data_IF_659263367338
#
_entry.id   IF_659263367338
#
_cell.length_a   1.000
_cell.length_b   1.000
_cell.length_c   1.000
_cell.angle_alpha   90.00
_cell.angle_beta   90.00
_cell.angle_gamma   90.00
#
_symmetry.space_group_name_H-M   'P 1'
#
loop_
_entity.id
_entity.type
_entity.pdbx_description
1 polymer ?
#
# COMPACT_ATOMS: atom_id res chain seq x y z
N UNK A 1 -17.73 13.95 7.53
CA UNK A 1 -16.90 11.72 7.48
C UNK A 1 -16.80 12.30 8.90
N UNK A 2 -16.67 10.72 9.51
CA UNK A 2 -15.87 10.11 10.41
C UNK A 2 -14.36 9.75 10.29
N UNK A 3 -13.85 10.08 11.19
CA UNK A 3 -12.20 9.78 10.94
C UNK A 3 -11.78 8.48 12.23
N UNK A 4 -11.23 7.71 11.59
CA UNK A 4 -11.16 6.48 13.20
C UNK A 4 -9.69 5.93 12.88
N UNK A 5 -8.61 6.62 13.50
CA UNK A 5 -7.21 6.62 13.36
C UNK A 5 -6.69 4.79 14.69
N UNK A 6 -6.20 4.00 14.06
CA UNK A 6 -5.42 3.03 14.90
C UNK A 6 -5.10 3.70 16.47
N UNK A 7 -5.45 3.42 17.45
CA UNK A 7 -5.29 3.62 18.90
C UNK A 7 -4.03 3.61 19.23
N UNK A 8 -3.67 2.95 18.66
CA UNK A 8 -1.62 2.62 19.05
C UNK A 8 -1.04 3.14 17.65
N UNK A 9 -1.39 4.03 16.84
CA UNK A 9 -0.70 5.06 16.11
C UNK A 9 0.05 6.08 16.23
N UNK A 10 1.72 5.68 16.06
CA UNK A 10 2.60 5.98 16.93
C UNK A 10 3.28 7.41 16.01
N UNK A 11 3.53 8.23 15.98
CA UNK A 11 4.22 9.36 14.27
C UNK A 11 5.70 9.15 14.60
N UNK A 12 6.46 8.88 15.81
CA UNK A 12 7.71 8.54 15.57
C UNK A 12 8.38 7.21 15.12
N UNK A 13 7.58 6.30 15.39
CA UNK A 13 7.94 5.00 14.67
C UNK A 13 7.35 4.30 13.67
N UNK A 14 6.04 5.21 13.47
CA UNK A 14 4.80 4.65 12.82
C UNK A 14 4.18 3.63 12.57
N UNK A 15 4.40 2.94 14.06
CA UNK A 15 3.58 2.07 14.10
C UNK A 15 2.02 2.17 13.89
N UNK A 16 1.20 1.06 13.83
CA UNK A 16 -0.09 0.62 13.10
C UNK A 16 -0.61 2.49 12.51
N UNK A 17 0.49 2.66 11.34
CA UNK A 17 -0.19 4.18 10.29
C UNK A 17 -1.33 3.16 9.65
N UNK A 18 -2.28 3.14 10.37
CA UNK A 18 -3.64 2.71 9.55
C UNK A 18 -5.06 3.71 9.92
N UNK A 19 -5.63 4.44 9.33
CA UNK A 19 -7.41 4.74 10.06
C UNK A 19 -8.33 4.30 9.00
N UNK A 20 -9.17 4.50 9.71
CA UNK A 20 -10.58 4.48 8.62
C UNK A 20 -11.75 5.92 8.35
N UNK A 21 -12.14 5.53 7.03
CA UNK A 21 -12.18 6.88 6.97
C UNK A 21 -14.17 6.90 6.62
N UNK A 22 -14.99 6.82 7.52
CA UNK A 22 -16.61 6.77 7.18
C UNK A 22 -17.09 7.73 6.76
N UNK A 23 -17.57 7.55 5.14
CA UNK A 23 -18.13 8.79 4.87
C UNK A 23 -20.08 9.13 5.24
N UNK A 24 -19.98 10.12 5.31
CA UNK A 24 -21.56 10.72 5.49
C UNK A 24 -22.37 9.82 4.97
N UNK A 25 -22.70 9.61 3.64
CA UNK A 25 -23.61 8.69 2.90
C UNK A 25 -22.96 7.94 2.26
N UNK A 26 -23.78 6.70 1.96
CA UNK A 26 -23.15 5.55 0.95
C UNK A 26 -22.46 6.00 -0.44
N UNK A 27 -21.48 5.80 -0.70
CA UNK A 27 -20.74 6.17 -1.93
C UNK A 27 -22.09 5.27 -3.55
N UNK A 28 -22.31 6.33 -4.17
CA UNK A 28 -23.45 5.92 -5.20
C UNK A 28 -23.05 4.92 -5.96
N UNK A 29 -21.53 4.27 -6.29
CA UNK A 29 -20.94 3.34 -6.87
C UNK A 29 -20.42 2.47 -5.90
N UNK A 30 -21.16 2.68 -4.56
CA UNK A 30 -20.21 1.50 -3.74
C UNK A 30 -20.47 0.21 -4.42
N UNK A 31 -21.19 -0.39 -4.58
CA UNK A 31 -21.76 -2.02 -4.85
C UNK A 31 -20.72 -2.02 -6.12
N UNK A 32 -20.61 -1.65 -7.15
CA UNK A 32 -19.19 -1.54 -8.37
C UNK A 32 -18.31 -1.87 -7.85
N UNK A 33 -17.52 -0.84 -7.34
CA UNK A 33 -16.42 -0.40 -6.33
C UNK A 33 -16.26 -2.10 -5.55
N UNK A 34 -17.13 -1.95 -4.72
CA UNK A 34 -16.34 -3.12 -3.65
C UNK A 34 -16.95 -4.65 -4.99
N UNK A 35 -17.40 -4.72 -5.64
CA UNK A 35 -17.55 -5.85 -6.24
C UNK A 35 -16.06 -6.38 -7.45
N UNK A 36 -15.53 -5.06 -7.37
CA UNK A 36 -14.12 -5.26 -8.35
C UNK A 36 -13.29 -4.89 -6.83
N UNK A 37 -13.38 -4.44 -5.99
CA UNK A 37 -12.42 -4.05 -4.91
C UNK A 37 -11.54 -5.28 -4.66
N UNK A 38 -10.38 -4.08 -3.37
CA UNK A 38 -9.54 -5.55 -2.95
C UNK A 38 -10.06 -6.05 -1.86
N UNK A 39 -9.57 -6.98 -1.55
CA UNK A 39 -10.29 -7.74 -0.75
C UNK A 39 -9.41 -7.87 0.51
N UNK A 40 -9.59 -7.91 2.11
CA UNK A 40 -8.69 -7.96 2.45
C UNK A 40 -8.11 -9.35 2.92
N UNK A 41 -6.35 -9.67 2.88
CA UNK A 41 -6.54 -11.14 3.11
C UNK A 41 -6.11 -11.43 4.98
N UNK A 42 -6.85 -12.31 5.11
CA UNK A 42 -7.16 -12.60 6.53
C UNK A 42 -6.40 -14.26 6.58
N UNK A 43 -6.22 -14.63 5.61
CA UNK A 43 -5.60 -16.02 6.09
C UNK A 43 -3.79 -16.42 5.77
N UNK A 44 -3.36 -15.26 6.03
CA UNK A 44 -1.71 -15.28 5.81
C UNK A 44 -1.27 -16.36 4.60
N UNK A 45 -1.73 -15.86 3.54
CA UNK A 45 -1.90 -16.84 2.26
C UNK A 45 -0.86 -16.61 1.57
N UNK A 46 0.49 -16.03 2.11
CA UNK A 46 1.66 -16.17 1.81
C UNK A 46 1.92 -14.77 0.38
N UNK A 47 0.60 -14.19 0.53
CA UNK A 47 0.42 -13.37 -0.98
C UNK A 47 1.53 -12.18 -0.93
N UNK A 48 2.42 -11.73 0.27
CA UNK A 48 3.38 -11.17 0.71
C UNK A 48 4.73 -11.43 0.55
N UNK A 49 4.75 -12.60 0.29
CA UNK A 49 6.17 -13.49 0.16
C UNK A 49 7.17 -12.61 -0.61
N UNK A 50 8.44 -12.59 -0.22
CA UNK A 50 9.15 -12.18 -1.13
C UNK A 50 9.61 -12.70 -2.35
N UNK A 51 9.62 -12.03 -3.10
CA UNK A 51 9.76 -12.05 -4.92
C UNK A 51 8.39 -12.30 -5.28
N UNK A 52 7.21 -12.20 -4.73
CA UNK A 52 5.87 -12.22 -5.66
C UNK A 52 5.66 -10.98 -5.49
N UNK A 53 4.72 -10.18 -6.25
CA UNK A 53 4.88 -8.42 -7.05
C UNK A 53 3.67 -8.34 -6.19
N UNK A 54 3.71 -6.75 -6.02
CA UNK A 54 2.30 -6.04 -5.85
C UNK A 54 2.47 -5.34 -6.63
N UNK A 55 1.24 -4.51 -6.92
CA UNK A 55 0.92 -3.23 -7.87
C UNK A 55 0.34 -2.23 -6.65
N UNK A 56 1.16 -0.55 -6.65
CA UNK A 56 0.82 0.55 -6.20
C UNK A 56 0.10 1.05 -7.07
N UNK A 57 -0.94 1.96 -7.03
CA UNK A 57 -1.92 2.98 -8.10
C UNK A 57 -2.25 4.33 -7.48
N UNK A 58 -1.86 5.15 -8.09
CA UNK A 58 -1.95 6.58 -7.63
C UNK A 58 -1.79 7.73 -8.57
N UNK A 59 -1.51 8.65 -8.06
CA UNK A 59 -1.17 10.15 -8.79
C UNK A 59 0.26 10.76 -8.08
N UNK A 60 0.72 10.36 -7.28
CA UNK A 60 1.80 10.78 -6.89
C UNK A 60 3.16 11.56 -7.83
N UNK A 61 3.59 12.14 -7.08
CA UNK A 61 5.17 12.58 -8.37
C UNK A 61 5.44 11.34 -9.08
N UNK A 62 6.02 11.57 -10.20
CA UNK A 62 6.89 10.86 -11.16
C UNK A 62 8.25 10.74 -10.74
N UNK A 63 8.49 12.08 -10.59
CA UNK A 63 9.87 11.54 -9.49
C UNK A 63 10.19 12.22 -8.46
N UNK A 64 11.27 12.32 -8.09
CA UNK A 64 11.68 13.44 -6.39
C UNK A 64 11.37 14.73 -6.97
N UNK A 65 10.82 15.74 -6.50
CA UNK A 65 10.83 17.15 -6.79
C UNK A 65 10.29 17.38 -8.16
N UNK A 66 9.62 16.18 -8.61
CA UNK A 66 9.08 16.18 -9.65
C UNK A 66 7.22 16.61 -9.93
N UNK A 67 6.52 16.30 -11.21
CA UNK A 67 5.15 16.44 -11.10
C UNK A 67 4.24 15.76 -11.00
N UNK A 68 2.80 16.03 -10.57
CA UNK A 68 1.85 15.48 -10.61
C UNK A 68 1.39 15.04 -12.04
N UNK A 69 0.87 13.86 -12.12
CA UNK A 69 0.25 13.07 -13.69
C UNK A 69 -1.04 13.70 -13.18
N UNK A 70 -1.69 13.90 -14.75
CA UNK A 70 -2.87 14.07 -14.72
C UNK A 70 -4.16 13.08 -14.97
N UNK A 71 -3.57 11.78 -14.93
CA UNK A 71 -3.84 10.19 -15.14
C UNK A 71 -3.22 9.44 -14.06
N UNK A 72 -4.23 8.34 -13.82
CA UNK A 72 -3.28 7.35 -12.45
C UNK A 72 -2.66 6.43 -12.91
N UNK A 73 -1.56 6.51 -12.51
CA UNK A 73 -0.36 5.50 -12.44
C UNK A 73 -0.88 4.71 -11.87
N UNK A 74 0.09 2.82 -12.26
CA UNK A 74 0.05 2.09 -11.64
C UNK A 74 1.92 1.62 -11.79
N UNK A 75 2.45 0.82 -10.88
CA UNK A 75 3.57 0.39 -10.85
C UNK A 75 3.78 -1.27 -9.94
N UNK A 76 4.48 -2.20 -10.80
CA UNK A 76 4.30 -3.55 -10.72
C UNK A 76 5.83 -3.68 -9.34
N UNK A 77 5.94 -3.71 -7.93
CA UNK A 77 7.09 -3.96 -7.10
C UNK A 77 7.29 -5.04 -7.14
N UNK A 78 8.38 -5.80 -6.21
CA UNK A 78 8.20 -6.92 -5.88
C UNK A 78 8.49 -6.90 -4.26
N UNK A 79 7.77 -7.89 -3.48
CA UNK A 79 8.02 -7.68 -2.25
C UNK A 79 9.90 -8.17 -1.52
N UNK A 80 9.94 -7.42 -0.90
CA UNK A 80 11.64 -7.71 -0.21
C UNK A 80 11.35 -9.19 0.75
N UNK A 81 11.70 -9.93 0.86
CA UNK A 81 12.02 -10.95 1.39
C UNK A 81 12.68 -10.59 2.72
N UNK A 82 12.74 -10.49 4.12
CA UNK A 82 13.24 -9.96 5.31
C UNK A 82 13.65 -8.71 5.31
N UNK A 83 12.69 -7.79 5.40
CA UNK A 83 12.37 -6.30 4.83
C UNK A 83 13.58 -5.81 5.75
N UNK A 84 13.54 -5.72 7.42
CA UNK A 84 14.59 -5.25 8.29
C UNK A 84 16.43 -5.77 7.79
N UNK A 85 16.43 -6.49 7.02
CA UNK A 85 17.87 -6.98 6.59
C UNK A 85 18.03 -6.88 5.41
N UNK A 86 17.37 -6.09 4.19
CA UNK A 86 17.34 -6.19 2.60
C UNK A 86 16.88 -4.96 2.24
N UNK A 87 15.89 -4.26 3.23
CA UNK A 87 16.33 -2.80 2.87
C UNK A 87 16.82 -1.66 2.94
N UNK A 88 17.71 -2.02 3.78
CA UNK A 88 18.35 -0.66 4.65
C UNK A 88 17.83 0.08 4.93
N UNK A 89 16.64 -0.46 5.49
CA UNK A 89 16.29 0.71 6.69
C UNK A 89 16.61 -0.14 8.01
N UNK A 90 16.85 -1.24 8.30
CA UNK A 90 17.50 -1.82 9.31
C UNK A 90 16.47 -1.92 10.49
N UNK A 91 16.80 -1.72 11.32
CA UNK A 91 16.12 -2.65 12.48
C UNK A 91 14.64 -0.90 12.91
N UNK A 92 14.00 -0.28 11.81
CA UNK A 92 13.76 0.83 11.67
C UNK A 92 12.30 0.21 11.10
N UNK A 93 12.41 -0.80 10.60
CA UNK A 93 10.96 -2.03 9.65
C UNK A 93 10.49 -2.47 10.90
N UNK A 94 9.32 -2.48 11.36
CA UNK A 94 8.89 -3.16 12.51
C UNK A 94 7.73 -4.26 11.92
N UNK A 95 7.26 -5.09 13.05
CA UNK A 95 6.74 -6.18 12.34
C UNK A 95 4.80 -5.97 11.71
N UNK A 96 4.54 -4.46 12.16
CA UNK A 96 3.70 -4.63 11.80
C UNK A 96 3.77 -3.48 9.82
N UNK A 97 4.87 -4.07 9.40
CA UNK A 97 5.49 -3.13 8.07
C UNK A 97 6.04 -4.16 7.31
N UNK A 98 5.54 -3.88 6.05
CA UNK A 98 6.10 -4.36 4.92
C UNK A 98 6.95 -3.65 4.09
N UNK A 99 7.98 -4.33 3.12
CA UNK A 99 8.71 -3.36 1.98
C UNK A 99 8.45 -4.10 0.41
N UNK A 100 8.07 -3.33 -0.23
CA UNK A 100 8.41 -3.45 -1.88
C UNK A 100 8.94 -2.82 -2.48
N UNK A 101 9.54 -3.23 -3.31
CA UNK A 101 11.32 -2.01 -4.19
C UNK A 101 11.66 -3.00 -5.24
N UNK A 102 12.44 -2.59 -5.83
CA UNK A 102 13.69 -2.94 -6.96
C UNK A 102 15.13 -2.58 -5.92
N UNK A 103 15.43 -3.65 -6.03
CA UNK A 103 17.14 -3.25 -5.16
C UNK A 103 18.16 -2.09 -6.27
N UNK A 104 17.53 -2.35 -7.40
CA UNK A 104 18.55 -1.35 -8.36
C UNK A 104 17.35 0.51 -8.21
N UNK A 105 16.15 0.33 -7.51
CA UNK A 105 15.65 1.95 -7.54
C UNK A 105 15.22 1.52 -9.06
N UNK A 106 14.17 2.76 -9.53
CA UNK A 106 14.28 3.49 -10.41
C UNK A 106 12.39 3.03 -10.49
N UNK A 107 11.98 2.65 -9.60
CA UNK A 107 9.60 2.33 -9.45
C UNK A 107 9.88 1.92 -8.58
N UNK A 108 9.13 2.99 -7.92
CA UNK A 108 8.04 3.33 -6.62
C UNK A 108 7.22 3.79 -6.45
N UNK A 109 6.64 3.69 -5.58
CA UNK A 109 5.44 4.76 -4.99
C UNK A 109 6.15 6.38 -4.60
N UNK A 110 5.23 8.00 -4.68
CA UNK A 110 6.37 9.09 -4.73
C UNK A 110 5.26 9.94 -3.84
N UNK A 111 5.92 10.85 -3.29
CA UNK A 111 4.94 11.82 -3.02
C UNK A 111 3.75 12.15 -3.17
N UNK A 112 2.40 11.90 -2.80
CA UNK A 112 1.00 12.10 -2.71
C UNK A 112 0.12 10.72 -3.06
N UNK A 113 0.99 9.80 -2.85
CA UNK A 113 0.57 8.31 -3.23
C UNK A 113 0.12 7.61 -1.27
N UNK A 114 0.97 8.47 -0.48
CA UNK A 114 0.71 8.23 0.75
C UNK A 114 -0.70 7.57 1.40
N UNK A 115 -1.09 6.93 1.65
CA UNK A 115 -2.06 6.06 2.27
C UNK A 115 -2.62 5.36 1.00
N UNK A 116 -2.18 5.50 -0.35
CA UNK A 116 -2.92 4.92 -1.39
C UNK A 116 -2.84 2.98 -1.03
N UNK A 117 -3.31 1.96 -2.17
CA UNK A 117 -3.62 1.44 -2.03
C UNK A 117 -1.86 0.57 -2.50
N UNK A 118 -1.81 -0.72 -2.22
CA UNK A 118 -1.00 -1.71 -2.28
C UNK A 118 -1.85 -2.81 -2.50
N UNK A 119 -1.97 -3.58 -3.64
CA UNK A 119 -2.14 -5.00 -3.77
C UNK A 119 -2.02 -5.82 -4.88
N UNK A 120 -2.02 -7.31 -4.57
CA UNK A 120 -2.01 -8.03 -5.12
C UNK A 120 -3.08 -8.68 -6.15
N UNK A 121 -3.04 -9.11 -7.09
CA UNK A 121 -4.13 -9.64 -8.71
C UNK A 121 -4.00 -11.22 -7.72
N UNK A 122 -4.81 -11.97 -7.21
CA UNK A 122 -4.76 -13.68 -7.05
C UNK A 122 -6.01 -14.20 -7.96
N UNK A 123 -5.87 -15.50 -7.70
CA UNK A 123 -7.05 -15.70 -8.42
C UNK A 123 -8.18 -15.86 -7.53
N UNK A 124 -8.69 -15.24 -6.55
CA UNK A 124 -9.45 -15.02 -6.04
C UNK A 124 -10.11 -13.38 -6.13
N UNK A 125 -9.11 -13.08 -7.16
CA UNK A 125 -9.22 -11.56 -7.08
C UNK A 125 -8.27 -10.22 -6.78
N UNK A 126 -8.80 -9.09 -6.60
CA UNK A 126 -7.87 -8.09 -6.12
C UNK A 126 -7.45 -8.17 -4.31
N UNK A 127 -6.83 -8.34 -3.92
CA UNK A 127 -6.54 -8.57 -2.69
C UNK A 127 -5.44 -7.41 -1.61
N UNK A 128 -5.98 -7.04 -0.76
CA UNK A 128 -4.94 -5.92 -0.19
C UNK A 128 -4.56 -6.37 1.39
#
# INVERSE_FOLDING_TARGET
VQIKCHPNYDKDTMVADVCLLKLQKPAKCASKILANGPKLDRTGSGLTDGGKYATVAGWGLLSDGGEHPSVMYEVNVPFVANCAANSGYGSTILSDMLCAGYESGGKDSCQGDSGGPLFVVASSGLVT
#
